data_IF_826870905408
#
_entry.id   IF_826870905408
#
_cell.length_a   1.000
_cell.length_b   1.000
_cell.length_c   1.000
_cell.angle_alpha   90.00
_cell.angle_beta   90.00
_cell.angle_gamma   90.00
#
_symmetry.space_group_name_H-M   'P 1'
#
loop_
_entity.id
_entity.type
_entity.pdbx_description
1 polymer ?
#
# COMPACT_ATOMS: atom_id res chain seq x y z
N UNK A 1 -29.69 -10.37 -12.42
CA UNK A 1 -28.56 -11.26 -12.83
C UNK A 1 -27.50 -10.28 -13.13
N UNK A 2 -26.64 -10.56 -12.40
CA UNK A 2 -24.75 -9.13 -12.30
C UNK A 2 -24.11 -9.94 -12.93
N UNK A 3 -24.35 -9.70 -14.30
CA UNK A 3 -22.75 -10.53 -15.34
C UNK A 3 -21.94 -9.11 -14.92
N UNK A 4 -21.40 -8.85 -14.08
CA UNK A 4 -20.46 -8.00 -13.67
C UNK A 4 -19.13 -8.71 -13.41
N UNK A 5 -17.75 -8.43 -14.21
CA UNK A 5 -16.31 -8.45 -14.03
C UNK A 5 -16.16 -8.54 -12.42
N UNK A 6 -15.25 -9.03 -11.67
CA UNK A 6 -14.51 -8.61 -10.78
C UNK A 6 -13.45 -7.25 -11.38
N UNK A 7 -13.34 -6.15 -10.74
CA UNK A 7 -12.99 -4.89 -11.35
C UNK A 7 -11.71 -4.39 -10.28
N UNK A 8 -10.14 -4.60 -10.37
CA UNK A 8 -9.29 -4.23 -9.74
C UNK A 8 -9.00 -3.13 -10.09
N UNK A 9 -9.55 -1.58 -9.42
CA UNK A 9 -8.98 -0.07 -9.36
C UNK A 9 -7.76 -0.14 -8.66
N UNK A 10 -6.64 0.12 -9.36
CA UNK A 10 -4.68 -0.30 -8.84
C UNK A 10 -3.91 0.77 -10.06
N UNK A 11 -2.66 0.52 -9.70
CA UNK A 11 -1.38 0.91 -9.95
C UNK A 11 -0.51 -0.04 -9.65
N UNK A 12 0.05 -0.18 -10.85
CA UNK A 12 1.15 -1.10 -11.36
C UNK A 12 2.57 -0.99 -10.49
N UNK A 13 2.93 -0.28 -10.02
CA UNK A 13 3.83 0.49 -8.89
C UNK A 13 3.03 -0.07 -7.23
N UNK A 14 2.11 -0.07 -7.43
CA UNK A 14 1.56 -0.32 -5.96
C UNK A 14 1.56 -1.50 -5.30
N UNK A 15 2.79 -2.05 -4.14
CA UNK A 15 2.37 -3.66 -3.74
C UNK A 15 1.11 -3.63 -3.25
N UNK A 16 0.35 -3.23 -2.65
CA UNK A 16 -1.17 -3.50 -2.15
C UNK A 16 -1.70 -3.97 -3.35
N UNK A 17 -2.10 -3.07 -4.47
CA UNK A 17 -2.67 -3.53 -6.00
C UNK A 17 -1.72 -5.00 -6.56
N UNK A 18 -0.47 -5.07 -6.32
CA UNK A 18 0.15 -6.19 -6.61
C UNK A 18 -0.30 -7.45 -6.04
N UNK A 19 -0.36 -7.42 -4.89
CA UNK A 19 -0.78 -8.34 -3.63
C UNK A 19 -2.23 -8.81 -4.38
N UNK A 20 -2.62 -8.02 -4.48
CA UNK A 20 -4.58 -8.07 -4.41
C UNK A 20 -4.35 -9.02 -6.11
N UNK A 21 -3.75 -8.28 -7.08
CA UNK A 21 -3.41 -8.93 -8.18
C UNK A 21 -3.03 -10.70 -8.30
N UNK A 22 -2.24 -10.66 -7.13
CA UNK A 22 -1.58 -12.15 -7.33
C UNK A 22 -2.46 -13.02 -6.53
N UNK A 23 -3.57 -12.64 -5.47
CA UNK A 23 -4.33 -12.96 -4.86
C UNK A 23 -5.29 -13.62 -5.66
N UNK A 24 -5.79 -12.08 -6.50
CA UNK A 24 -6.83 -13.05 -7.86
C UNK A 24 -6.41 -14.21 -8.53
N UNK A 25 -4.87 -13.97 -9.22
CA UNK A 25 -4.31 -14.84 -9.84
C UNK A 25 -4.48 -16.42 -9.32
N UNK A 26 -3.97 -16.49 -7.92
CA UNK A 26 -3.95 -17.59 -7.27
C UNK A 26 -5.16 -18.34 -6.90
N UNK A 27 -6.52 -17.88 -6.64
CA UNK A 27 -7.48 -18.18 -6.89
C UNK A 27 -8.74 -18.90 -8.54
N UNK A 28 -7.66 -18.01 -9.39
CA UNK A 28 -8.35 -18.51 -11.16
C UNK A 28 -9.53 -17.73 -11.11
N UNK A 29 -9.36 -16.10 -10.54
CA UNK A 29 -10.58 -15.61 -10.82
C UNK A 29 -9.96 -14.41 -11.87
N UNK A 30 -11.51 -14.55 -12.68
CA UNK A 30 -11.12 -13.25 -14.11
C UNK A 30 -11.33 -11.68 -13.64
N UNK A 31 -10.29 -10.94 -14.02
CA UNK A 31 -10.62 -9.71 -13.31
C UNK A 31 -10.49 -9.01 -14.62
N UNK A 32 -11.00 -7.80 -14.43
CA UNK A 32 -10.35 -6.73 -14.92
C UNK A 32 -10.06 -5.49 -14.47
N UNK A 33 -8.29 -5.37 -14.65
CA UNK A 33 -7.36 -4.22 -14.05
C UNK A 33 -7.77 -2.73 -14.51
N UNK A 34 -7.98 -2.11 -13.78
CA UNK A 34 -8.34 -0.78 -14.43
C UNK A 34 -7.11 0.19 -13.28
N UNK A 35 -6.17 0.33 -14.60
CA UNK A 35 -5.28 1.70 -14.18
C UNK A 35 -5.48 2.74 -13.89
N UNK A 36 -5.77 2.84 -12.34
CA UNK A 36 -5.83 4.56 -11.87
C UNK A 36 -4.24 5.37 -11.88
N UNK A 37 -4.87 6.86 -12.57
CA UNK A 37 -3.99 8.07 -12.50
C UNK A 37 -2.83 7.78 -10.70
N UNK A 38 -1.74 8.42 -11.35
CA UNK A 38 -0.08 8.06 -10.49
C UNK A 38 -0.54 9.06 -9.42
N UNK A 39 -1.15 10.22 -9.05
CA UNK A 39 -1.62 11.08 -8.68
C UNK A 39 -3.12 10.86 -8.10
N UNK A 40 -3.30 10.98 -6.55
CA UNK A 40 -4.66 10.81 -5.86
C UNK A 40 -5.53 11.96 -6.61
N UNK A 41 -5.37 13.10 -6.08
CA UNK A 41 -5.94 14.23 -6.55
C UNK A 41 -6.58 14.01 -8.22
N UNK A 42 -6.01 12.94 -8.88
CA UNK A 42 -6.48 12.97 -10.14
C UNK A 42 -6.96 11.92 -10.59
N UNK A 43 -7.51 11.23 -9.68
CA UNK A 43 -8.49 10.19 -9.90
C UNK A 43 -9.70 10.23 -9.46
N UNK A 44 -10.37 11.46 -10.50
CA UNK A 44 -11.78 10.93 -10.59
C UNK A 44 -12.73 10.55 -11.09
N UNK A 45 -11.98 9.63 -11.78
CA UNK A 45 -13.37 8.02 -12.11
C UNK A 45 -13.05 7.36 -11.01
N UNK A 46 -12.06 7.22 -10.09
CA UNK A 46 -12.25 6.10 -9.01
C UNK A 46 -13.01 6.89 -7.21
N UNK A 47 -12.95 8.37 -7.28
CA UNK A 47 -13.95 9.37 -6.79
C UNK A 47 -14.99 9.35 -6.81
N UNK A 48 -15.60 8.83 -8.07
CA UNK A 48 -17.18 8.65 -8.23
C UNK A 48 -17.51 7.52 -7.99
N UNK A 49 -16.59 6.30 -8.54
CA UNK A 49 -17.06 5.33 -8.52
C UNK A 49 -17.10 4.96 -6.91
N UNK A 50 -16.20 5.28 -6.33
CA UNK A 50 -16.12 4.40 -5.34
C UNK A 50 -15.66 5.40 -3.71
N UNK A 51 -15.79 6.74 -4.36
CA UNK A 51 -15.95 7.79 -2.89
C UNK A 51 -14.49 7.84 -2.36
N UNK A 52 -13.69 7.07 -2.70
CA UNK A 52 -12.29 7.43 -2.28
C UNK A 52 -10.99 7.56 -3.75
N UNK A 53 -9.75 8.10 -3.24
CA UNK A 53 -9.00 8.44 -4.17
C UNK A 53 -7.69 7.10 -3.99
N UNK A 54 -8.24 6.40 -2.61
CA UNK A 54 -6.74 5.08 -2.78
C UNK A 54 -7.45 4.36 -2.90
N UNK A 55 -6.08 3.49 -3.45
CA UNK A 55 -6.05 1.98 -3.81
C UNK A 55 -5.04 1.15 -2.85
N UNK A 56 -5.45 -0.15 -3.24
CA UNK A 56 -6.32 -1.06 -4.27
C UNK A 56 -8.16 -0.64 -3.95
N UNK A 57 -8.95 -0.87 -4.81
CA UNK A 57 -10.11 -1.02 -4.86
C UNK A 57 -10.60 -2.01 -5.41
N UNK A 58 -11.81 -3.12 -5.08
CA UNK A 58 -12.05 -3.70 -5.55
C UNK A 58 -13.88 -3.85 -6.02
N UNK A 59 -14.51 -3.91 -7.09
CA UNK A 59 -15.57 -3.95 -7.24
C UNK A 59 -16.04 -5.57 -7.41
N UNK A 60 -16.88 -6.15 -6.71
CA UNK A 60 -17.19 -7.51 -7.26
C UNK A 60 -18.47 -7.31 -8.25
N UNK A 61 -18.42 -8.52 -9.10
CA UNK A 61 -19.92 -8.58 -9.79
C UNK A 61 -20.96 -8.02 -9.76
N UNK A 62 -21.44 -8.37 -8.36
CA UNK A 62 -22.59 -7.60 -7.42
C UNK A 62 -22.75 -6.29 -7.56
N UNK A 63 -21.54 -5.46 -8.03
CA UNK A 63 -21.79 -4.12 -7.86
C UNK A 63 -20.63 -3.29 -6.19
N UNK A 64 -20.71 -4.23 -5.52
CA UNK A 64 -19.74 -3.48 -4.08
C UNK A 64 -18.77 -3.45 -4.38
N UNK A 65 -18.21 -2.67 -3.63
CA UNK A 65 -16.84 -1.84 -3.54
C UNK A 65 -16.31 -2.71 -2.26
N UNK A 66 -15.01 -2.98 -2.20
CA UNK A 66 -14.39 -3.13 -1.28
C UNK A 66 -13.22 -2.49 -1.19
N UNK A 67 -12.93 -1.78 -0.59
CA UNK A 67 -11.75 -0.49 -0.31
C UNK A 67 -10.59 -0.93 0.75
N UNK A 68 -9.38 -0.89 0.31
CA UNK A 68 -8.47 -1.50 0.76
C UNK A 68 -7.99 -2.94 0.64
N UNK A 69 -6.99 -2.92 1.14
CA UNK A 69 -6.27 -4.79 0.85
C UNK A 69 -6.88 -5.76 1.97
N UNK A 70 -7.32 -5.23 3.53
CA UNK A 70 -8.01 -6.24 4.47
C UNK A 70 -9.14 -6.51 3.38
N UNK A 71 -10.15 -5.74 3.70
CA UNK A 71 -11.57 -5.88 3.05
C UNK A 71 -11.64 -6.75 2.00
N UNK A 72 -10.69 -6.74 0.44
CA UNK A 72 -10.47 -7.23 -0.55
C UNK A 72 -10.41 -8.74 -0.07
N UNK A 73 -9.40 -8.54 0.81
CA UNK A 73 -8.96 -10.09 1.25
C UNK A 73 -9.90 -10.70 2.50
N UNK A 74 -10.42 -9.80 3.16
CA UNK A 74 -11.57 -10.84 3.63
C UNK A 74 -12.36 -10.87 2.48
N UNK A 75 -12.61 -10.40 1.70
CA UNK A 75 -13.91 -11.04 0.81
C UNK A 75 -13.36 -12.14 -0.31
N UNK A 76 -12.29 -11.84 -0.65
CA UNK A 76 -11.47 -13.01 -1.41
C UNK A 76 -11.52 -14.24 -0.83
N UNK A 77 -11.10 -14.51 0.69
CA UNK A 77 -10.86 -15.81 1.53
C UNK A 77 -12.55 -16.72 1.61
N UNK A 78 -13.29 -15.69 1.46
CA UNK A 78 -15.10 -16.47 1.22
C UNK A 78 -14.78 -17.16 0.29
N UNK A 79 -14.42 -16.79 -1.12
CA UNK A 79 -14.18 -17.59 -2.16
C UNK A 79 -13.45 -18.75 -2.46
N UNK A 80 -14.31 -19.93 -3.06
CA UNK A 80 -13.51 -20.82 -3.21
C UNK A 80 -12.67 -21.24 -4.23
N UNK A 81 -11.46 -21.54 -4.13
CA UNK A 81 -10.13 -21.50 -4.62
C UNK A 81 -10.86 -22.64 -6.29
N UNK A 82 -10.22 -22.22 -6.92
CA UNK A 82 -10.36 -22.78 -8.30
C UNK A 82 -9.59 -23.86 -8.16
N UNK A 83 -10.39 -25.19 -8.65
CA UNK A 83 -10.05 -26.72 -8.93
C UNK A 83 -8.47 -26.81 -9.13
N UNK A 84 -7.25 -25.90 -9.78
CA UNK A 84 -6.09 -25.82 -9.87
C UNK A 84 -5.72 -24.77 -9.28
N UNK A 85 -5.96 -24.15 -8.38
CA UNK A 85 -5.26 -23.19 -7.56
C UNK A 85 -4.08 -23.61 -6.47
N UNK A 86 -4.24 -25.32 -6.33
CA UNK A 86 -3.33 -25.76 -5.69
C UNK A 86 -2.33 -25.85 -6.32
N UNK A 87 -2.07 -26.16 -7.49
CA UNK A 87 -1.39 -26.64 -8.74
C UNK A 87 -0.64 -25.51 -8.72
N UNK A 88 -1.25 -24.30 -9.50
CA UNK A 88 -1.16 -22.55 -9.46
C UNK A 88 -0.45 -22.17 -8.34
N UNK A 89 -0.42 -22.08 -7.00
CA UNK A 89 0.26 -22.28 -5.71
C UNK A 89 1.40 -22.52 -5.87
N UNK A 90 1.58 -24.23 -5.79
CA UNK A 90 3.05 -24.70 -6.35
C UNK A 90 3.91 -24.61 -7.14
N UNK A 91 3.14 -23.75 -8.43
CA UNK A 91 4.45 -22.99 -9.07
C UNK A 91 5.10 -21.96 -9.44
N UNK A 92 3.89 -21.14 -8.11
CA UNK A 92 3.81 -19.49 -7.83
C UNK A 92 5.35 -20.09 -7.01
N UNK A 93 5.11 -20.75 -6.26
CA UNK A 93 6.24 -21.13 -5.26
C UNK A 93 7.74 -21.72 -5.88
N UNK A 94 7.56 -22.22 -6.69
CA UNK A 94 8.89 -22.84 -7.34
C UNK A 94 9.60 -21.39 -8.18
N UNK A 95 8.46 -20.71 -8.58
CA UNK A 95 9.16 -19.79 -8.91
C UNK A 95 9.92 -18.52 -8.10
N UNK A 96 9.02 -18.57 -6.56
CA UNK A 96 9.32 -17.55 -5.81
C UNK A 96 10.96 -17.63 -5.24
N UNK A 97 11.37 -18.72 -5.04
CA UNK A 97 12.74 -19.21 -4.29
C UNK A 97 13.52 -18.84 -5.65
N UNK A 98 13.08 -18.43 -7.24
CA UNK A 98 14.27 -17.65 -7.84
C UNK A 98 14.29 -16.21 -7.85
N UNK A 99 13.29 -15.42 -7.03
CA UNK A 99 13.06 -13.95 -7.17
C UNK A 99 13.32 -14.08 -5.42
N UNK A 100 14.10 -13.72 -4.62
CA UNK A 100 14.50 -12.99 -3.41
C UNK A 100 14.05 -11.09 -4.12
N UNK A 101 12.47 -11.54 -3.32
CA UNK A 101 11.66 -10.30 -3.20
C UNK A 101 10.37 -10.48 -2.80
N UNK A 102 9.88 -10.04 -1.51
CA UNK A 102 8.87 -9.61 -1.01
C UNK A 102 7.51 -10.39 -1.34
N UNK A 103 7.58 -11.77 -0.88
CA UNK A 103 6.44 -12.53 -1.24
C UNK A 103 5.08 -11.84 -0.53
N UNK A 104 4.11 -12.12 -1.50
CA UNK A 104 2.64 -12.01 -0.87
C UNK A 104 2.34 -12.52 -0.12
N UNK A 105 2.72 -13.46 0.48
CA UNK A 105 2.29 -14.70 1.63
C UNK A 105 2.95 -13.92 3.12
N UNK A 106 3.88 -12.84 2.93
CA UNK A 106 3.95 -11.92 4.30
C UNK A 106 3.20 -11.21 4.29
N UNK A 107 2.75 -10.75 3.24
CA UNK A 107 1.43 -9.63 3.77
C UNK A 107 0.18 -10.45 4.20
N UNK A 108 -0.11 -11.50 3.57
CA UNK A 108 -1.09 -12.46 4.03
C UNK A 108 -0.95 -12.94 5.27
N UNK A 109 0.09 -13.07 6.00
CA UNK A 109 0.96 -13.71 7.27
C UNK A 109 0.25 -12.39 7.95
N UNK A 110 0.94 -11.32 7.44
CA UNK A 110 0.73 -9.89 8.12
C UNK A 110 -0.70 -9.56 8.84
N UNK A 111 -1.98 -9.30 7.35
CA UNK A 111 -2.86 -9.38 7.78
C UNK A 111 -3.51 -10.59 8.78
N UNK A 112 -3.12 -11.67 8.77
CA UNK A 112 -3.91 -12.90 9.66
C UNK A 112 -3.07 -12.77 11.15
N UNK A 113 -2.19 -12.21 11.42
CA UNK A 113 -2.15 -11.74 12.74
C UNK A 113 -3.07 -10.83 13.36
N UNK A 114 -3.23 -9.74 12.50
CA UNK A 114 -3.76 -8.56 13.04
C UNK A 114 -5.21 -8.48 13.24
N UNK A 115 -5.68 -9.33 12.29
CA UNK A 115 -7.36 -9.87 12.36
C UNK A 115 -7.71 -10.36 14.07
N UNK A 116 -6.38 -11.32 14.43
CA UNK A 116 -6.68 -11.70 15.93
C UNK A 116 -6.93 -10.29 16.97
N UNK A 117 -6.70 -9.12 16.64
CA UNK A 117 -5.72 -8.73 17.93
C UNK A 117 -6.85 -6.97 17.78
N UNK A 118 -7.60 -6.81 19.21
CA UNK A 118 -7.93 -5.55 19.19
C UNK A 118 -7.25 -4.37 18.98
N UNK A 119 -7.84 -3.17 18.54
CA UNK A 119 -6.87 -2.13 18.40
C UNK A 119 -6.26 -1.59 19.47
N UNK A 120 -4.92 -1.67 19.30
CA UNK A 120 -4.19 -0.87 20.63
C UNK A 120 -4.87 0.22 21.09
N UNK A 121 -4.80 0.49 22.22
CA UNK A 121 -5.58 2.06 23.00
C UNK A 121 -4.35 2.93 23.26
N UNK A 122 -3.08 2.53 22.51
CA UNK A 122 -1.76 3.15 22.49
C UNK A 122 -1.88 4.59 21.77
N UNK A 123 -0.89 5.48 21.86
CA UNK A 123 -0.54 6.88 21.14
C UNK A 123 0.34 7.01 20.15
N UNK A 124 0.21 7.44 19.12
CA UNK A 124 1.68 7.59 18.45
C UNK A 124 2.92 8.10 19.06
N UNK A 125 2.99 8.73 19.72
CA UNK A 125 4.54 8.78 20.83
C UNK A 125 4.70 7.34 21.17
N UNK A 126 3.66 5.91 21.67
CA UNK A 126 4.18 4.79 21.71
C UNK A 126 4.46 3.66 20.78
N UNK A 127 4.22 4.30 19.49
CA UNK A 127 4.16 3.72 18.06
C UNK A 127 6.00 3.25 17.71
N UNK A 128 6.43 2.51 17.94
CA UNK A 128 7.55 2.30 17.39
C UNK A 128 7.90 2.29 15.38
N UNK A 129 8.82 3.31 14.63
CA UNK A 129 9.07 3.43 13.70
C UNK A 129 10.20 2.38 13.02
N UNK A 130 10.63 1.27 12.63
CA UNK A 130 11.35 0.45 12.49
C UNK A 130 11.80 0.31 10.56
N UNK A 131 13.01 0.44 10.21
CA UNK A 131 12.76 0.18 8.61
C UNK A 131 13.43 -1.10 8.77
N UNK A 132 12.94 -2.04 7.64
CA UNK A 132 12.43 -3.61 7.45
C UNK A 132 13.47 -3.63 5.69
N UNK A 133 14.70 -3.48 5.37
CA UNK A 133 14.99 -3.20 4.15
C UNK A 133 14.76 -4.51 3.68
N UNK A 134 14.66 -5.78 3.82
CA UNK A 134 14.41 -7.20 3.30
C UNK A 134 13.11 -7.03 2.58
N UNK A 135 11.77 -6.12 3.44
CA UNK A 135 10.40 -5.89 2.82
C UNK A 135 10.30 -4.81 2.09
N UNK A 136 11.64 -3.77 2.10
CA UNK A 136 11.59 -2.47 1.05
C UNK A 136 10.32 -1.60 1.62
N UNK A 137 10.15 -1.45 3.23
CA UNK A 137 9.19 -0.80 4.03
C UNK A 137 9.68 -0.04 5.52
N UNK A 138 9.10 0.74 5.33
CA UNK A 138 8.94 1.32 7.04
C UNK A 138 7.88 0.70 7.58
N UNK A 139 7.85 -0.01 8.78
CA UNK A 139 7.08 -0.50 9.75
C UNK A 139 6.83 0.77 10.65
N UNK A 140 5.50 0.68 11.61
CA UNK A 140 4.77 1.46 12.44
C UNK A 140 4.54 0.26 13.37
N UNK A 141 4.70 -0.26 14.32
CA UNK A 141 4.34 -1.05 15.52
C UNK A 141 3.77 -0.07 16.86
N UNK A 142 2.85 -0.90 17.79
CA UNK A 142 2.16 -0.33 18.71
C UNK A 142 2.23 -1.98 19.41
N UNK A 143 2.80 -1.70 20.71
CA UNK A 143 2.90 -2.80 21.32
C UNK A 143 3.36 -4.27 20.69
N UNK A 144 4.45 -3.96 20.01
CA UNK A 144 5.26 -5.03 19.18
C UNK A 144 3.57 -5.22 17.79
N UNK A 145 2.92 -5.16 18.08
CA UNK A 145 1.84 -5.26 17.04
C UNK A 145 2.07 -4.07 15.76
N UNK A 146 2.13 -4.39 14.74
CA UNK A 146 2.31 -3.93 13.21
C UNK A 146 0.83 -3.61 13.19
N UNK A 147 0.96 -1.79 12.58
CA UNK A 147 -0.12 -0.95 12.70
C UNK A 147 -0.39 0.24 11.22
N UNK A 148 0.88 -0.31 10.84
CA UNK A 148 1.19 0.99 9.34
C UNK A 148 2.52 0.30 8.49
N UNK A 149 2.45 0.90 7.60
CA UNK A 149 3.40 0.75 7.24
C UNK A 149 4.27 1.92 5.49
N UNK A 150 5.19 2.40 5.62
CA UNK A 150 5.42 3.30 4.34
C UNK A 150 6.51 2.11 3.25
N UNK A 151 6.14 1.98 2.29
CA UNK A 151 6.29 0.87 1.22
C UNK A 151 7.76 1.62 0.26
N UNK A 152 9.07 1.65 0.30
CA UNK A 152 9.62 2.29 -0.43
C UNK A 152 10.34 1.69 -1.69
N UNK A 153 11.01 2.28 -2.18
CA UNK A 153 12.28 1.11 -3.17
C UNK A 153 13.91 2.56 -3.24
N UNK A 154 14.80 2.25 -2.90
CA UNK A 154 16.21 2.52 -2.43
C UNK A 154 17.00 2.33 -4.03
N UNK A 155 17.53 3.36 -4.45
CA UNK A 155 18.32 3.49 -5.50
C UNK A 155 19.53 4.43 -6.03
N UNK A 156 20.63 4.09 -5.90
CA UNK A 156 21.73 5.59 -6.27
C UNK A 156 21.32 6.65 -5.29
N UNK A 157 21.66 6.00 -3.98
CA UNK A 157 21.62 7.12 -2.88
C UNK A 157 19.91 7.86 -2.91
N UNK A 158 18.99 7.74 -3.57
CA UNK A 158 17.52 8.01 -3.41
C UNK A 158 16.90 7.02 -2.80
N UNK A 159 15.20 7.32 -2.30
CA UNK A 159 14.33 6.63 -1.05
C UNK A 159 13.02 7.09 -2.05
N UNK A 160 12.42 6.22 -2.49
CA UNK A 160 11.64 6.95 -3.26
C UNK A 160 10.05 5.83 -2.43
N UNK A 161 10.02 6.89 -1.92
CA UNK A 161 8.61 6.32 -1.37
C UNK A 161 7.08 6.22 -2.00
N UNK A 162 6.64 5.04 -2.38
CA UNK A 162 5.61 4.50 -3.04
C UNK A 162 4.50 4.36 -2.48
N UNK A 163 4.17 4.15 -1.24
CA UNK A 163 2.86 3.74 -0.51
C UNK A 163 3.18 4.11 1.01
N UNK A 164 1.94 4.40 1.86
CA UNK A 164 2.00 4.20 2.89
C UNK A 164 0.20 4.14 3.02
N UNK A 165 0.21 3.07 4.15
CA UNK A 165 -1.29 2.96 4.98
C UNK A 165 -1.03 2.69 6.57
N UNK A 166 -2.16 2.93 7.06
CA UNK A 166 -2.34 2.68 8.59
C UNK A 166 -3.39 2.04 8.44
N UNK A 167 -3.48 1.13 9.90
CA UNK A 167 -4.69 0.60 10.14
C UNK A 167 -5.90 1.58 10.43
N UNK A 168 -6.95 1.00 9.83
CA UNK A 168 -8.55 1.99 9.91
C UNK A 168 -8.84 2.16 11.51
N UNK A 169 -8.50 1.70 12.50
CA UNK A 169 -8.50 1.45 14.22
C UNK A 169 -7.77 2.57 14.21
N UNK A 170 -6.51 2.95 13.43
CA UNK A 170 -5.51 3.67 13.59
C UNK A 170 -5.50 5.41 13.12
N UNK A 171 -6.30 5.23 12.09
CA UNK A 171 -6.89 6.44 10.99
C UNK A 171 -6.90 7.80 11.59
N UNK A 172 -6.57 9.07 11.91
CA UNK A 172 -7.17 10.54 11.91
C UNK A 172 -6.86 10.72 13.55
N UNK A 173 -5.79 9.79 14.00
CA UNK A 173 -5.04 9.53 15.37
C UNK A 173 -3.89 10.43 15.32
N UNK A 174 -2.60 10.33 14.21
CA UNK A 174 -1.94 10.73 13.85
C UNK A 174 -0.37 9.87 14.00
N UNK A 175 -1.11 8.69 13.59
CA UNK A 175 0.24 7.33 13.29
C UNK A 175 0.60 7.37 12.17
N UNK A 176 -0.01 8.13 11.07
CA UNK A 176 0.22 8.24 9.63
C UNK A 176 1.80 9.17 9.73
N UNK A 177 1.09 10.78 10.42
CA UNK A 177 1.98 11.63 10.80
C UNK A 177 3.44 10.94 10.88
N UNK A 178 3.25 10.34 12.11
CA UNK A 178 4.63 9.52 12.98
C UNK A 178 5.31 8.60 12.42
N UNK A 179 4.54 7.68 11.35
CA UNK A 179 5.56 6.96 10.37
C UNK A 179 6.18 8.09 9.36
N UNK A 180 5.55 9.03 8.56
CA UNK A 180 6.11 9.66 7.44
C UNK A 180 7.38 10.43 8.45
N UNK A 181 6.90 11.22 9.26
CA UNK A 181 8.06 11.56 10.32
C UNK A 181 9.50 11.17 10.36
N UNK A 182 9.36 9.95 10.86
CA UNK A 182 10.64 8.89 11.02
C UNK A 182 11.21 8.32 9.63
N UNK A 183 10.62 7.82 8.88
CA UNK A 183 11.02 7.55 7.50
C UNK A 183 11.79 8.53 6.73
N UNK A 184 11.33 9.88 6.95
CA UNK A 184 12.27 11.12 6.34
C UNK A 184 13.07 11.17 7.31
N UNK A 185 13.36 11.33 8.58
CA UNK A 185 14.74 11.74 9.47
C UNK A 185 15.25 10.90 9.35
N UNK A 186 14.75 9.23 9.04
CA UNK A 186 16.14 8.17 8.76
C UNK A 186 16.81 8.37 7.94
N UNK A 187 15.57 8.94 6.75
CA UNK A 187 16.21 9.23 4.77
C UNK A 187 17.24 10.49 5.05
N UNK A 188 16.75 11.09 5.92
CA UNK A 188 17.73 12.29 6.23
C UNK A 188 19.41 11.82 6.90
N UNK A 189 19.07 11.03 7.96
CA UNK A 189 20.27 10.09 8.45
C UNK A 189 21.03 9.65 7.85
N UNK A 190 20.82 8.82 6.71
CA UNK A 190 21.11 8.10 5.78
C UNK A 190 21.40 8.92 4.50
N UNK A 191 22.10 10.52 4.47
CA UNK A 191 21.87 11.32 3.31
C UNK A 191 21.33 10.78 1.96
N UNK A 192 20.29 10.04 1.59
CA UNK A 192 19.07 9.83 1.14
C UNK A 192 18.35 11.04 0.61
N UNK A 193 18.75 11.26 -0.86
CA UNK A 193 17.28 12.22 -1.73
C UNK A 193 15.90 11.44 -1.53
N UNK A 194 14.93 12.25 -1.13
CA UNK A 194 13.51 11.82 -0.96
C UNK A 194 12.80 11.99 -2.17
N UNK A 195 12.41 11.17 -3.27
CA UNK A 195 11.31 10.93 -3.97
C UNK A 195 9.95 10.31 -3.63
N UNK A 196 8.97 11.88 -3.13
CA UNK A 196 7.89 11.54 -2.75
C UNK A 196 6.55 10.87 -3.75
N UNK A 197 6.66 10.03 -4.37
CA UNK A 197 5.71 9.09 -4.95
C UNK A 197 4.41 8.52 -4.45
N UNK A 198 4.65 8.33 -3.49
CA UNK A 198 3.18 8.19 -2.42
C UNK A 198 2.51 9.25 -1.54
N UNK A 199 1.16 10.02 -2.01
CA UNK A 199 0.76 11.01 -1.71
C UNK A 199 0.64 11.35 -0.57
N UNK A 200 0.48 10.77 0.29
CA UNK A 200 0.33 11.19 1.60
C UNK A 200 2.09 11.62 2.05
N UNK A 201 2.70 11.27 1.83
CA UNK A 201 4.54 11.49 2.13
C UNK A 201 4.33 12.43 1.52
N UNK A 202 4.19 13.26 0.08
CA UNK A 202 4.38 14.20 -0.59
C UNK A 202 3.56 15.81 0.46
N UNK A 203 2.45 15.13 0.26
CA UNK A 203 1.71 15.96 1.34
C UNK A 203 2.06 16.71 2.92
N UNK A 204 2.36 15.32 3.22
CA UNK A 204 3.50 15.38 4.45
C UNK A 204 4.37 16.61 4.74
N UNK A 205 5.05 16.42 3.33
CA UNK A 205 6.91 17.10 3.19
C UNK A 205 5.92 18.48 2.71
N UNK A 206 5.20 18.85 2.10
CA UNK A 206 4.43 19.98 1.87
C UNK A 206 4.21 20.81 2.98
N UNK A 207 3.50 20.08 3.83
CA UNK A 207 3.27 20.69 4.77
C UNK A 207 3.99 20.50 5.88
N UNK A 208 5.88 20.69 5.99
CA UNK A 208 6.46 20.52 6.62
C UNK A 208 8.22 21.23 5.81
N UNK A 209 8.31 22.40 6.08
CA UNK A 209 9.66 23.10 5.18
C UNK A 209 10.56 22.48 5.58
N UNK A 210 10.58 21.83 6.82
CA UNK A 210 11.88 21.11 7.43
C UNK A 210 12.35 19.74 6.91
N UNK A 211 11.53 19.27 5.62
CA UNK A 211 11.53 17.90 4.65
C UNK A 211 11.94 18.88 3.56
N UNK A 212 11.86 19.99 3.13
CA UNK A 212 11.99 20.75 1.80
C UNK A 212 13.31 19.75 1.25
N UNK A 213 14.49 20.11 1.92
CA UNK A 213 15.82 19.84 1.63
C UNK A 213 15.97 17.99 1.10
N UNK A 214 15.52 17.46 1.81
CA UNK A 214 15.43 16.11 1.42
C UNK A 214 14.69 15.83 -0.12
N UNK A 215 13.64 16.46 -0.97
CA UNK A 215 13.44 16.49 -2.13
C UNK A 215 14.24 16.74 -3.22
N UNK A 216 14.47 14.92 -3.70
CA UNK A 216 15.26 15.26 -4.75
C UNK A 216 15.11 16.09 -5.99
N UNK A 217 16.07 16.60 -6.40
CA UNK A 217 16.05 17.64 -7.46
C UNK A 217 16.21 16.96 -8.78
N UNK A 218 15.04 17.95 -9.74
CA UNK A 218 14.23 17.34 -10.42
C UNK A 218 12.79 16.72 -10.13
N UNK A 219 12.42 16.74 -9.08
CA UNK A 219 11.13 16.05 -8.45
C UNK A 219 10.48 17.50 -8.16
N UNK A 220 10.88 18.57 -7.83
CA UNK A 220 10.64 19.88 -7.08
C UNK A 220 9.93 20.70 -8.91
N UNK A 221 10.94 20.17 -9.60
CA UNK A 221 10.86 21.12 -10.61
C UNK A 221 9.30 20.45 -11.71
N UNK A 222 8.57 19.40 -11.27
CA UNK A 222 7.28 19.16 -11.94
C UNK A 222 6.50 20.70 -11.86
N UNK A 223 6.30 21.02 -12.28
CA UNK A 223 4.85 22.27 -12.15
C UNK A 223 3.60 21.37 -11.67
N UNK A 224 3.45 22.08 -10.17
CA UNK A 224 1.92 22.11 -9.67
C UNK A 224 1.30 21.80 -10.68
N UNK A 225 -0.02 20.59 -11.37
CA UNK A 225 -0.60 20.74 -11.95
C UNK A 225 -2.12 21.89 -11.05
N UNK A 226 -2.14 23.10 -12.03
CA UNK A 226 -3.18 23.93 -11.61
C UNK A 226 -4.65 23.19 -11.31
N UNK A 227 -4.82 23.89 -10.15
CA UNK A 227 -5.87 23.38 -9.70
C UNK A 227 -7.28 24.27 -10.05
N UNK A 228 -8.02 22.69 -10.83
CA UNK A 228 -9.33 23.78 -11.34
C UNK A 228 -10.43 24.38 -10.05
#
# INVERSE_FOLDING_TARGET
MADGVLTLYQAEWCPLSSAVRELLTELGLDFVARQVEPWPGERDELRRVAGTDQIPVLRAEDGRLYRGIRKIFAYLREREAWEFAAAHRRRFADHRDARESDAPGQLLEYFRETDELEAGTGSPAEAEVVDVPEANRYELRLGGRLIGLAAYRRRNGRIAFTHTEVDEACEGRGFGSRLAAAALEDARRQGLQVVPLCPFIAHYIESRPEFDDLVASGYRDRPAKPRP
#
